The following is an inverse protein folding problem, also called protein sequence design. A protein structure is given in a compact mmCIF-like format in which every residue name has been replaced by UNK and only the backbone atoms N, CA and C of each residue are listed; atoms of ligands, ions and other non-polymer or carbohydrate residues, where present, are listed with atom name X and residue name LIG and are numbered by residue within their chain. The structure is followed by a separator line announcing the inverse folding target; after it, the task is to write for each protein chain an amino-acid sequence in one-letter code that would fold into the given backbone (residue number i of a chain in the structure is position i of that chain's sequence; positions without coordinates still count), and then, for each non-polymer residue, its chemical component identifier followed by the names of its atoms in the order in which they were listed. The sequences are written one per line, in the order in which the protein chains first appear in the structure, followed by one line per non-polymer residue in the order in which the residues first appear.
data_IF_504525770154
#
_entry.id   IF_504525770154
#
_cell.length_a   1.000
_cell.length_b   1.000
_cell.length_c   1.000
_cell.angle_alpha   90.00
_cell.angle_beta   90.00
_cell.angle_gamma   90.00
#
_symmetry.space_group_name_H-M   'P 1'
#
loop_
_entity.id
_entity.type
_entity.pdbx_description
1 polymer ?
#
# COMPACT_ATOMS: atom_id res chain seq x y z
N UNK A 1 22.47 -1.44 12.70
CA UNK A 1 21.30 -1.53 13.58
C UNK A 1 21.62 -3.29 13.38
N UNK A 2 21.99 -4.18 15.20
CA UNK A 2 21.82 -5.42 15.04
C UNK A 2 20.30 -6.12 15.27
N UNK A 3 19.71 -7.38 14.40
CA UNK A 3 18.40 -7.58 14.39
C UNK A 3 18.19 -8.04 16.24
N UNK A 4 19.74 -8.58 16.85
CA UNK A 4 19.77 -8.79 18.09
C UNK A 4 19.53 -8.32 18.93
N UNK A 5 19.36 -6.70 19.28
CA UNK A 5 18.83 -5.61 19.46
C UNK A 5 17.38 -5.58 19.86
N UNK A 6 16.63 -6.31 19.05
CA UNK A 6 15.14 -6.23 19.07
C UNK A 6 14.55 -7.40 19.91
N UNK A 7 15.74 -8.50 20.17
CA UNK A 7 14.77 -9.68 20.86
C UNK A 7 14.65 -9.47 22.29
N UNK A 8 13.32 -9.91 22.43
CA UNK A 8 12.80 -9.94 23.75
C UNK A 8 11.97 -11.16 24.24
N UNK A 9 11.64 -11.82 25.23
CA UNK A 9 10.81 -13.07 25.56
C UNK A 9 9.83 -12.71 25.74
N UNK A 10 8.92 -13.56 24.84
CA UNK A 10 7.33 -13.48 24.56
C UNK A 10 6.86 -15.08 24.59
N UNK A 11 6.20 -14.94 25.84
CA UNK A 11 5.61 -16.39 26.13
C UNK A 11 4.50 -16.72 24.97
N UNK A 12 4.56 -17.73 24.28
CA UNK A 12 3.66 -17.68 23.51
C UNK A 12 1.75 -18.12 24.32
N UNK A 13 1.68 -18.29 25.17
CA UNK A 13 0.26 -17.96 26.24
C UNK A 13 -0.07 -16.82 26.00
N UNK A 14 0.81 -15.64 25.20
CA UNK A 14 0.54 -14.22 25.11
C UNK A 14 0.21 -13.49 24.11
N UNK A 15 0.13 -14.83 23.04
CA UNK A 15 -0.14 -14.36 21.64
C UNK A 15 -1.11 -14.69 21.80
N UNK A 16 -2.53 -13.09 21.31
CA UNK A 16 -3.96 -13.60 21.10
C UNK A 16 -3.89 -14.03 19.74
N UNK A 17 -4.74 -15.44 19.45
CA UNK A 17 -5.21 -15.86 18.38
C UNK A 17 -6.71 -15.47 18.11
N UNK A 18 -7.02 -14.76 19.11
CA UNK A 18 -8.70 -14.38 18.52
C UNK A 18 -8.96 -12.78 19.43
N UNK A 19 -9.43 -11.39 18.59
CA UNK A 19 -9.57 -10.57 19.26
C UNK A 19 -10.83 -10.62 20.53
N UNK A 20 -10.71 -9.28 21.60
CA UNK A 20 -11.87 -9.32 22.13
C UNK A 20 -12.96 -9.43 21.61
N UNK A 21 -14.16 -10.15 22.77
CA UNK A 21 -15.53 -10.02 22.29
C UNK A 21 -15.50 -8.60 21.70
N UNK A 22 -15.40 -7.47 22.19
CA UNK A 22 -15.59 -6.37 22.35
C UNK A 22 -13.92 -5.56 22.20
N UNK A 23 -13.77 -4.94 21.23
CA UNK A 23 -12.90 -4.00 20.84
C UNK A 23 -12.24 -3.50 21.45
N UNK A 24 -13.42 -2.48 22.16
CA UNK A 24 -12.53 -1.80 22.74
C UNK A 24 -12.44 -1.54 24.14
N UNK A 25 -12.70 -3.11 24.71
CA UNK A 25 -12.27 -3.29 26.28
C UNK A 25 -10.92 -4.22 26.23
N UNK A 26 -10.35 -3.78 25.08
CA UNK A 26 -8.78 -4.35 24.87
C UNK A 26 -7.91 -3.29 26.03
N UNK A 27 -6.70 -4.28 26.35
CA UNK A 27 -5.65 -3.23 27.18
C UNK A 27 -5.02 -2.68 26.19
N UNK A 28 -4.68 -1.38 26.93
CA UNK A 28 -4.24 0.19 26.28
C UNK A 28 -2.89 0.10 26.87
N UNK A 29 -1.51 0.02 26.85
CA UNK A 29 -0.33 0.32 27.31
C UNK A 29 0.00 1.81 26.60
N UNK A 30 -0.10 3.00 28.19
CA UNK A 30 -0.02 4.35 27.09
C UNK A 30 2.03 5.01 27.55
N UNK A 31 2.82 4.75 26.97
CA UNK A 31 4.54 5.17 26.93
C UNK A 31 3.79 6.96 26.66
N UNK A 32 4.97 7.54 27.61
CA UNK A 32 5.25 8.80 27.91
C UNK A 32 6.53 9.42 27.22
N UNK A 33 6.84 9.33 26.23
CA UNK A 33 7.90 9.51 25.40
C UNK A 33 9.35 10.33 26.08
N UNK A 34 9.10 11.15 26.31
CA UNK A 34 9.42 12.23 27.38
C UNK A 34 10.05 11.98 28.60
N UNK A 35 9.21 11.23 29.55
CA UNK A 35 9.62 10.55 30.90
C UNK A 35 9.83 9.27 30.77
N UNK A 36 9.71 8.48 29.86
CA UNK A 36 9.66 7.06 30.04
C UNK A 36 8.68 6.05 30.72
N UNK A 37 7.35 7.05 31.33
CA UNK A 37 6.47 6.05 32.35
C UNK A 37 5.71 5.67 31.60
N UNK A 38 5.29 4.23 32.14
CA UNK A 38 3.94 3.29 31.81
C UNK A 38 2.87 3.56 32.19
N UNK A 39 1.69 3.52 31.64
CA UNK A 39 0.69 3.52 32.13
C UNK A 39 -0.63 2.24 31.59
N UNK A 40 -1.03 1.69 32.37
CA UNK A 40 -1.96 0.66 32.13
C UNK A 40 -3.68 0.95 31.90
N UNK A 41 -4.04 1.10 30.79
CA UNK A 41 -5.64 1.70 30.54
C UNK A 41 -6.67 0.44 29.75
N UNK A 42 -7.71 1.07 30.18
CA UNK A 42 -8.35 0.07 28.34
C UNK A 42 -8.42 1.11 27.46
N UNK A 43 -8.60 0.67 26.31
CA UNK A 43 -8.40 1.26 24.90
C UNK A 43 -9.57 2.33 24.70
N UNK A 44 -11.19 1.99 25.73
CA UNK A 44 -12.19 2.98 25.90
C UNK A 44 -11.45 4.35 26.35
N UNK A 45 -10.60 4.51 27.38
CA UNK A 45 -9.82 5.56 28.02
C UNK A 45 -8.92 6.37 26.91
N UNK A 46 -9.12 5.83 25.69
CA UNK A 46 -7.63 6.60 24.69
C UNK A 46 -8.44 8.15 24.31
N UNK A 47 -9.64 8.19 24.50
CA UNK A 47 -10.33 9.69 24.31
C UNK A 47 -10.15 10.87 25.07
N UNK A 48 -9.18 9.95 26.67
CA UNK A 48 -8.30 10.84 27.50
C UNK A 48 -7.27 11.71 27.34
N UNK A 49 -6.69 11.20 25.77
CA UNK A 49 -4.98 11.67 25.36
C UNK A 49 -5.24 12.48 24.21
N UNK A 50 -6.56 13.07 23.80
CA UNK A 50 -6.53 13.82 22.51
C UNK A 50 -7.15 14.81 23.00
N UNK A 51 -6.87 16.05 22.12
CA UNK A 51 -7.40 17.60 22.69
C UNK A 51 -8.04 17.84 21.07
N UNK A 52 -9.03 18.87 21.25
CA UNK A 52 -9.83 19.13 19.89
C UNK A 52 -9.40 19.63 18.75
N UNK A 53 -8.09 19.76 19.11
CA UNK A 53 -6.68 20.17 18.02
C UNK A 53 -5.99 19.25 17.40
N UNK A 54 -6.69 17.78 17.89
CA UNK A 54 -5.28 16.68 17.90
C UNK A 54 -5.99 15.75 16.18
N UNK A 55 -5.24 15.08 15.50
CA UNK A 55 -6.04 14.07 14.52
C UNK A 55 -5.71 12.86 14.58
N UNK A 56 -6.74 11.99 14.43
CA UNK A 56 -6.49 10.54 14.48
C UNK A 56 -6.67 10.55 12.98
N UNK A 57 -5.50 9.78 12.14
CA UNK A 57 -5.30 9.29 10.54
C UNK A 57 -5.62 7.74 11.07
N UNK A 58 -6.60 7.25 10.32
CA UNK A 58 -7.11 6.26 10.36
C UNK A 58 -6.63 5.56 8.83
N UNK A 59 -6.03 4.31 8.84
CA UNK A 59 -5.99 3.68 7.73
C UNK A 59 -7.21 3.00 7.31
N UNK A 60 -7.35 3.67 6.32
CA UNK A 60 -9.02 2.71 5.07
C UNK A 60 -8.39 2.34 4.41
N UNK A 61 -8.33 0.91 4.32
CA UNK A 61 -7.38 0.01 3.23
C UNK A 61 -8.64 -0.60 2.58
N UNK A 62 -8.45 0.20 1.39
CA UNK A 62 -10.01 -0.19 -0.06
C UNK A 62 -9.24 -1.84 -1.01
N UNK A 63 -9.61 -2.27 -1.06
CA UNK A 63 -9.12 -3.48 -1.93
C UNK A 63 -9.62 -3.61 -3.67
N UNK A 64 -8.90 -2.87 -4.50
CA UNK A 64 -9.30 -2.55 -5.70
C UNK A 64 -8.42 -3.36 -6.47
N UNK A 65 -9.42 -4.21 -7.08
CA UNK A 65 -8.57 -5.26 -8.30
C UNK A 65 -8.04 -4.36 -9.54
N UNK A 66 -6.73 -4.11 -9.46
CA UNK A 66 -5.86 -3.32 -10.02
C UNK A 66 -5.13 -3.68 -10.59
N UNK A 67 -4.88 -4.97 -11.04
CA UNK A 67 -3.69 -5.82 -11.16
C UNK A 67 -3.89 -6.11 -12.82
N UNK A 68 -3.08 -5.31 -13.88
CA UNK A 68 -3.43 -6.23 -15.30
C UNK A 68 -1.84 -6.78 -15.37
N UNK A 69 -2.22 -8.07 -16.17
CA UNK A 69 -1.17 -8.93 -16.98
C UNK A 69 -1.04 -8.53 -18.27
N UNK A 70 -0.13 -7.91 -18.74
CA UNK A 70 0.37 -7.70 -20.37
C UNK A 70 1.66 -8.17 -20.62
N UNK A 71 1.69 -7.50 -22.25
CA UNK A 71 3.35 -8.36 -22.69
C UNK A 71 3.69 -6.78 -23.17
N UNK A 72 4.60 -6.67 -23.54
CA UNK A 72 6.00 -5.51 -23.95
C UNK A 72 6.19 -5.76 -25.29
N UNK A 73 5.34 -5.10 -26.39
CA UNK A 73 5.45 -4.60 -27.72
C UNK A 73 7.37 -5.53 -28.28
N UNK A 74 6.93 -6.01 -29.08
CA UNK A 74 8.54 -7.14 -30.14
C UNK A 74 8.51 -7.56 -29.06
N UNK A 75 8.84 -7.68 -28.02
CA UNK A 75 9.91 -8.73 -27.04
C UNK A 75 8.53 -9.78 -26.26
N UNK A 76 7.24 -9.83 -26.30
CA UNK A 76 6.56 -10.89 -25.65
C UNK A 76 6.65 -10.68 -24.29
N UNK A 77 7.89 -10.33 -23.27
CA UNK A 77 7.93 -9.89 -22.42
C UNK A 77 6.73 -9.80 -21.40
N UNK A 78 5.87 -10.95 -20.82
CA UNK A 78 5.10 -10.41 -19.33
C UNK A 78 5.63 -9.90 -18.61
N UNK A 79 4.37 -8.66 -18.15
CA UNK A 79 4.73 -7.38 -17.60
C UNK A 79 3.24 -7.56 -16.44
N UNK A 80 3.81 -7.36 -14.96
CA UNK A 80 2.46 -7.02 -14.39
C UNK A 80 2.65 -5.23 -14.12
N UNK A 81 1.04 -4.99 -14.19
CA UNK A 81 0.76 -3.98 -14.11
C UNK A 81 -0.22 -3.51 -12.92
N UNK A 82 0.05 -2.73 -12.06
CA UNK A 82 -0.80 -2.13 -10.57
C UNK A 82 -0.96 -1.26 -10.51
N UNK A 83 -2.43 -1.00 -10.93
CA UNK A 83 -2.98 0.58 -11.09
C UNK A 83 -2.93 1.24 -9.73
N UNK A 84 -2.54 2.02 -8.91
CA UNK A 84 -2.14 2.83 -8.42
C UNK A 84 -3.39 4.07 -8.20
N UNK A 85 -3.59 5.05 -8.76
CA UNK A 85 -4.50 6.01 -9.13
C UNK A 85 -4.78 6.56 -10.35
N UNK A 86 -5.96 6.97 -10.92
CA UNK A 86 -6.07 7.95 -11.88
C UNK A 86 -5.63 8.96 -11.64
N UNK A 87 -4.61 9.50 -12.24
CA UNK A 87 -4.17 11.16 -12.50
C UNK A 87 -4.23 12.31 -13.04
N UNK A 88 -5.43 11.56 -14.43
CA UNK A 88 -6.32 12.32 -15.15
C UNK A 88 -6.92 11.29 -16.16
N UNK A 89 -8.27 11.40 -15.94
CA UNK A 89 -9.34 10.90 -16.78
C UNK A 89 -9.51 11.41 -18.26
N UNK A 90 -9.49 11.94 -18.22
CA UNK A 90 -9.77 12.93 -20.08
C UNK A 90 -8.58 12.41 -20.62
N UNK A 91 -7.50 12.26 -20.07
CA UNK A 91 -6.35 11.88 -20.74
C UNK A 91 -5.87 10.42 -20.44
N UNK A 92 -6.90 9.81 -19.65
CA UNK A 92 -6.30 8.69 -19.26
C UNK A 92 -5.54 8.20 -18.64
N UNK A 93 -4.85 9.28 -17.70
CA UNK A 93 -3.17 8.65 -17.34
C UNK A 93 -3.52 8.25 -16.13
N UNK A 94 -2.86 7.06 -15.60
CA UNK A 94 -2.75 6.20 -14.61
C UNK A 94 -1.14 6.11 -13.82
N UNK A 95 -0.97 6.60 -12.53
CA UNK A 95 0.09 6.10 -11.53
C UNK A 95 0.22 4.70 -11.29
N UNK A 96 0.79 4.01 -11.80
CA UNK A 96 1.22 2.71 -11.92
C UNK A 96 2.48 1.98 -11.51
N UNK A 97 2.61 0.96 -10.77
CA UNK A 97 3.50 0.35 -10.47
C UNK A 97 3.34 -0.95 -11.42
N UNK A 98 5.11 -1.55 -12.03
CA UNK A 98 5.13 -2.19 -13.20
C UNK A 98 6.12 -3.22 -12.46
N UNK A 99 5.82 -4.70 -12.72
CA UNK A 99 7.34 -5.71 -12.78
C UNK A 99 7.16 -6.18 -13.83
N UNK A 100 8.48 -6.53 -14.51
CA UNK A 100 9.77 -6.12 -13.93
C UNK A 100 10.33 -4.37 -14.92
N UNK A 101 10.38 -3.41 -13.10
CA UNK A 101 10.12 -1.93 -13.62
C UNK A 101 11.34 -1.94 -15.05
N UNK A 102 12.38 -2.48 -14.71
CA UNK A 102 13.86 -3.08 -15.60
C UNK A 102 13.81 -2.54 -16.94
N UNK A 103 12.23 -3.75 -17.60
CA UNK A 103 12.55 -3.81 -18.51
C UNK A 103 11.35 -2.41 -19.67
N UNK A 104 10.95 -1.87 -18.44
CA UNK A 104 9.69 -0.74 -18.94
C UNK A 104 10.15 0.48 -19.33
N UNK A 105 10.33 1.23 -20.50
CA UNK A 105 11.25 2.66 -20.60
C UNK A 105 9.74 3.55 -20.83
N UNK A 106 9.91 4.90 -21.10
CA UNK A 106 8.93 5.43 -21.71
C UNK A 106 9.07 5.58 -23.27
N UNK A 107 7.60 5.14 -23.88
CA UNK A 107 7.44 5.34 -24.98
C UNK A 107 7.52 3.67 -25.26
N UNK A 108 7.42 3.26 -24.68
CA UNK A 108 7.19 1.47 -24.60
C UNK A 108 5.37 1.58 -24.67
N UNK A 109 5.15 0.67 -25.65
CA UNK A 109 3.44 0.11 -25.16
C UNK A 109 3.65 -1.33 -25.15
N UNK A 110 2.33 -1.60 -24.41
CA UNK A 110 2.13 -2.45 -23.14
C UNK A 110 0.70 -2.72 -23.83
N UNK A 111 0.57 -4.57 -24.04
CA UNK A 111 -1.14 -5.03 -24.21
C UNK A 111 -1.57 -5.85 -23.31
N UNK A 112 -2.46 -5.42 -23.22
CA UNK A 112 -3.08 -6.77 -21.89
C UNK A 112 -4.37 -7.00 -22.56
N UNK A 113 -4.75 -8.36 -22.09
CA UNK A 113 -5.79 -9.19 -22.76
C UNK A 113 -5.04 -10.17 -23.68
N UNK A 114 -6.15 -11.20 -23.99
CA UNK A 114 -6.09 -12.34 -24.92
C UNK A 114 -6.26 -11.45 -26.25
N UNK A 115 -6.94 -10.40 -26.87
CA UNK A 115 -7.02 -9.91 -27.74
C UNK A 115 -6.30 -8.73 -28.32
N UNK A 116 -5.31 -8.40 -27.36
CA UNK A 116 -4.37 -7.65 -27.49
C UNK A 116 -5.24 -5.76 -27.68
N UNK A 117 -6.52 -5.73 -26.95
CA UNK A 117 -7.61 -4.81 -27.76
C UNK A 117 -6.93 -3.45 -26.26
N UNK A 118 -6.68 -4.02 -25.42
CA UNK A 118 -6.01 -2.71 -24.12
C UNK A 118 -4.80 -2.61 -24.35
N UNK A 119 -4.50 -1.44 -25.02
CA UNK A 119 -3.12 -0.51 -25.35
C UNK A 119 -3.07 0.09 -24.15
N UNK A 120 -1.74 0.41 -23.77
CA UNK A 120 -0.95 1.08 -22.94
C UNK A 120 0.48 1.90 -22.87
N UNK A 121 0.62 3.06 -23.12
CA UNK A 121 1.78 3.75 -23.28
C UNK A 121 2.58 4.59 -22.14
N UNK A 122 3.75 4.03 -22.13
CA UNK A 122 4.23 4.82 -20.88
C UNK A 122 5.25 6.11 -20.83
N UNK A 123 4.40 7.03 -20.44
CA UNK A 123 4.38 8.19 -20.58
C UNK A 123 5.42 8.98 -19.85
N UNK A 124 5.83 8.34 -18.47
CA UNK A 124 6.85 8.92 -17.45
C UNK A 124 7.42 7.83 -16.74
N UNK A 125 8.32 8.03 -15.84
CA UNK A 125 8.71 7.30 -14.72
C UNK A 125 8.28 8.23 -13.53
N UNK A 126 7.77 7.42 -12.49
CA UNK A 126 7.55 7.77 -10.92
C UNK A 126 8.93 7.63 -9.91
N UNK A 127 8.15 6.77 -8.68
CA UNK A 127 9.07 6.01 -8.64
C UNK A 127 10.23 4.77 -8.57
N UNK A 128 10.65 4.09 -7.73
CA UNK A 128 11.62 3.36 -8.64
C UNK A 128 11.19 2.02 -9.26
N UNK A 129 9.78 1.62 -8.66
CA UNK A 129 8.82 0.79 -9.81
C UNK A 129 7.97 1.22 -10.53
N UNK A 130 7.68 2.85 -10.37
CA UNK A 130 6.84 3.60 -10.78
C UNK A 130 6.45 3.93 -11.95
N UNK A 131 5.42 3.78 -12.90
CA UNK A 131 5.61 4.63 -14.25
C UNK A 131 4.01 5.85 -14.29
N UNK A 132 4.42 6.51 -15.14
CA UNK A 132 2.88 7.02 -15.59
C UNK A 132 2.23 6.35 -16.92
N UNK A 133 0.87 6.00 -16.97
CA UNK A 133 1.05 5.27 -18.22
C UNK A 133 -0.32 5.83 -18.70
N UNK A 134 -0.58 5.72 -20.18
CA UNK A 134 -1.51 6.31 -20.68
C UNK A 134 -2.51 4.83 -21.21
N UNK A 135 -3.95 5.13 -20.97
CA UNK A 135 -4.67 3.81 -21.82
C UNK A 135 -4.93 4.53 -23.05
N UNK A 136 -4.84 4.12 -24.34
CA UNK A 136 -5.51 3.66 -25.76
C UNK A 136 -5.90 2.39 -25.96
N UNK A 137 -7.63 3.17 -25.58
CA UNK A 137 -8.89 2.70 -26.42
C UNK A 137 -9.56 3.53 -26.92
N UNK A 138 -11.09 2.40 -27.25
CA UNK A 138 -12.35 3.58 -27.82
C UNK A 138 -12.73 3.69 -26.85
#
# INVERSE_FOLDING_TARGET
MKLSQFKFNLPESLIAHNPSDKRDESRLMVLHRDSGKIEHKIFKDVLDYFDDQDVMILNNTKVFPARLYGNKEKTGATIEVFLLRELNKELRLWDVLVDPARKIRVGNKLYFGDDDLLIAEVVDNTTSRGRTIRFLFD
#
